data_IF_269352333402
#
_entry.id   IF_269352333402
#
_cell.length_a   1.000
_cell.length_b   1.000
_cell.length_c   1.000
_cell.angle_alpha   90.00
_cell.angle_beta   90.00
_cell.angle_gamma   90.00
#
_symmetry.space_group_name_H-M   'P 1'
#
loop_
_entity.id
_entity.type
_entity.pdbx_description
1 polymer ?
#
# COMPACT_ATOMS: atom_id res chain seq x y z
N UNK A 1 -10.69 -9.99 23.10
CA UNK A 1 -9.33 -10.64 22.63
C UNK A 1 -9.70 -10.56 21.17
N UNK A 2 -10.94 -11.52 20.84
CA UNK A 2 -10.88 -11.29 19.20
C UNK A 2 -11.45 -10.38 18.55
N UNK A 3 -12.08 -9.35 19.52
CA UNK A 3 -12.56 -8.16 18.96
C UNK A 3 -11.51 -7.25 18.77
N UNK A 4 -10.45 -7.36 19.38
CA UNK A 4 -9.15 -6.30 19.32
C UNK A 4 -8.36 -6.91 18.45
N UNK A 5 -8.16 -8.02 18.46
CA UNK A 5 -7.52 -8.70 16.69
C UNK A 5 -8.55 -8.47 15.53
N UNK A 6 -9.50 -8.26 15.27
CA UNK A 6 -10.36 -7.80 14.31
C UNK A 6 -9.70 -6.43 13.70
N UNK A 7 -10.13 -5.86 15.19
CA UNK A 7 -10.24 -4.45 15.00
C UNK A 7 -8.38 -3.94 14.56
N UNK A 8 -7.36 -4.80 15.27
CA UNK A 8 -6.17 -4.53 15.08
C UNK A 8 -5.64 -4.87 13.20
N UNK A 9 -6.09 -6.14 12.69
CA UNK A 9 -5.93 -6.41 11.63
C UNK A 9 -6.60 -5.73 10.33
N UNK A 10 -7.81 -4.74 11.04
CA UNK A 10 -8.34 -4.23 9.96
C UNK A 10 -7.65 -2.96 9.94
N UNK A 11 -6.84 -2.42 10.38
CA UNK A 11 -6.36 -1.12 10.73
C UNK A 11 -4.99 -1.41 9.72
N UNK A 12 -4.27 -2.76 10.41
CA UNK A 12 -3.14 -2.81 9.73
C UNK A 12 -3.14 -3.17 8.10
N UNK A 13 -4.73 -3.86 7.68
CA UNK A 13 -5.22 -4.10 6.44
C UNK A 13 -5.29 -2.91 5.71
N UNK A 14 -5.69 -1.83 6.45
CA UNK A 14 -5.99 -0.42 5.43
C UNK A 14 -4.32 0.22 5.50
N UNK A 15 -3.56 -0.06 6.06
CA UNK A 15 -2.19 0.74 6.45
C UNK A 15 -1.36 0.26 5.23
N UNK A 16 -1.60 -1.20 5.22
CA UNK A 16 -0.76 -2.24 3.85
C UNK A 16 -1.60 -1.53 2.69
N UNK A 17 -2.57 -1.60 2.60
CA UNK A 17 -3.04 -1.24 1.13
C UNK A 17 -3.08 0.24 0.82
N UNK A 18 -2.70 0.91 1.78
CA UNK A 18 -2.32 2.45 1.07
C UNK A 18 -0.75 2.36 1.04
N UNK A 19 -0.14 1.53 1.58
CA UNK A 19 1.33 1.45 1.27
C UNK A 19 1.39 1.03 -0.12
N UNK A 20 0.42 -0.29 -0.52
CA UNK A 20 1.24 -0.89 -1.71
C UNK A 20 0.22 -0.10 -2.85
N UNK A 21 -0.62 0.59 -2.61
CA UNK A 21 -1.16 1.33 -3.76
C UNK A 21 -0.22 2.41 -3.75
N UNK A 22 0.52 3.07 -2.86
CA UNK A 22 1.33 3.94 -2.93
C UNK A 22 2.72 4.04 -3.49
N UNK A 23 2.76 2.90 -3.22
CA UNK A 23 4.37 2.37 -3.65
C UNK A 23 4.51 1.93 -5.21
N UNK A 24 3.16 1.11 -5.36
CA UNK A 24 2.42 1.13 -6.85
C UNK A 24 2.48 2.43 -7.84
N UNK A 25 1.94 3.36 -7.17
CA UNK A 25 2.06 4.65 -7.95
C UNK A 25 2.94 5.43 -8.23
N UNK A 26 4.23 5.23 -6.83
CA UNK A 26 5.54 5.82 -7.57
C UNK A 26 6.03 5.03 -8.38
N UNK A 27 6.14 3.91 -8.02
CA UNK A 27 6.92 2.81 -9.16
C UNK A 27 6.79 3.32 -10.70
N UNK A 28 5.39 3.20 -10.74
CA UNK A 28 4.86 3.30 -11.97
C UNK A 28 5.00 5.22 -12.64
N UNK A 29 5.44 5.80 -11.42
CA UNK A 29 5.94 6.84 -12.52
C UNK A 29 7.38 7.29 -12.48
N UNK A 30 7.71 6.58 -11.84
CA UNK A 30 9.52 6.55 -11.97
C UNK A 30 9.54 5.68 -13.05
N UNK A 31 8.89 4.52 -13.53
CA UNK A 31 9.42 3.45 -14.52
C UNK A 31 8.96 4.58 -15.56
N UNK A 32 7.98 5.28 -15.80
CA UNK A 32 7.81 5.95 -16.84
C UNK A 32 9.02 7.17 -16.83
N UNK A 33 8.78 7.88 -16.43
CA UNK A 33 9.96 8.48 -16.41
C UNK A 33 11.40 8.36 -16.68
N UNK A 34 11.66 7.02 -16.18
CA UNK A 34 13.09 6.70 -16.50
C UNK A 34 12.72 5.84 -17.97
N UNK A 35 11.80 4.85 -18.16
CA UNK A 35 11.75 4.16 -19.66
C UNK A 35 11.01 5.08 -20.23
N UNK A 36 11.36 6.20 -20.52
CA UNK A 36 11.06 6.77 -21.37
C UNK A 36 12.07 6.27 -23.11
N UNK A 37 13.07 5.57 -22.62
CA UNK A 37 13.55 5.41 -23.84
C UNK A 37 13.16 4.45 -24.15
#
# INVERSE_FOLDING_TARGET
>A
MFQEEVTLTFIFQTIAVILIVTAVGIYLVKKKARGIK
#
